data_IF_211402057891
#
_entry.id   IF_211402057891
#
_cell.length_a   1.000
_cell.length_b   1.000
_cell.length_c   1.000
_cell.angle_alpha   90.00
_cell.angle_beta   90.00
_cell.angle_gamma   90.00
#
_symmetry.space_group_name_H-M   'P 1'
#
loop_
_entity.id
_entity.type
_entity.pdbx_description
1 polymer ?
#
# COMPACT_ATOMS: atom_id res chain seq x y z
N UNK A 1 -26.00 9.39 -7.94
CA UNK A 1 -25.15 10.78 -8.53
C UNK A 1 -23.99 10.60 -7.59
N UNK A 2 -22.72 10.07 -8.27
CA UNK A 2 -21.94 9.92 -7.83
C UNK A 2 -20.65 11.68 -7.54
N UNK A 3 -20.57 12.19 -6.87
CA UNK A 3 -20.07 13.31 -6.75
C UNK A 3 -19.26 13.33 -5.39
N UNK A 4 -17.66 14.02 -5.66
CA UNK A 4 -17.52 14.04 -6.96
C UNK A 4 -17.12 12.92 -7.89
N UNK A 5 -17.15 12.88 -9.19
CA UNK A 5 -17.10 12.32 -10.00
C UNK A 5 -15.70 11.49 -10.26
N UNK A 6 -15.63 10.57 -10.32
CA UNK A 6 -14.43 9.33 -10.02
C UNK A 6 -13.36 9.98 -11.07
N UNK A 7 -12.07 10.48 -11.47
CA UNK A 7 -10.96 10.83 -11.58
C UNK A 7 -9.82 9.89 -11.85
N UNK A 8 -9.65 9.53 -12.48
CA UNK A 8 -8.28 8.94 -12.68
C UNK A 8 -6.97 9.54 -12.03
N UNK A 9 -6.62 8.40 -10.69
CA UNK A 9 -5.69 9.36 -9.73
C UNK A 9 -3.88 9.19 -10.70
N UNK A 10 -3.86 7.46 -11.28
CA UNK A 10 -2.64 7.35 -11.54
C UNK A 10 -2.74 6.46 -12.81
N UNK A 11 -1.97 6.72 -13.60
CA UNK A 11 -2.14 5.25 -14.79
C UNK A 11 -0.70 5.62 -15.30
N UNK A 12 0.17 3.93 -14.78
CA UNK A 12 1.71 3.73 -15.84
C UNK A 12 1.74 2.60 -16.09
N UNK A 13 2.25 2.67 -17.32
CA UNK A 13 2.55 1.73 -18.33
C UNK A 13 3.54 0.53 -18.45
N UNK A 14 4.19 0.42 -16.98
CA UNK A 14 5.16 -0.28 -16.41
C UNK A 14 5.45 -1.66 -17.09
N UNK A 15 3.98 -1.99 -17.19
CA UNK A 15 3.92 -4.14 -17.29
C UNK A 15 4.30 -4.62 -19.19
N UNK A 16 4.26 -3.67 -19.64
CA UNK A 16 5.02 -4.16 -21.18
C UNK A 16 4.30 -4.98 -21.82
N UNK A 17 3.17 -5.85 -21.31
CA UNK A 17 2.87 -7.24 -21.29
C UNK A 17 1.49 -7.01 -20.89
N UNK A 18 0.28 -7.65 -20.72
CA UNK A 18 -1.42 -7.88 -20.57
C UNK A 18 -1.50 -8.40 -18.83
N UNK A 19 -1.51 -7.51 -18.23
CA UNK A 19 -1.69 -7.52 -16.36
C UNK A 19 -3.04 -8.66 -16.42
N UNK A 20 -2.85 -9.57 -15.55
CA UNK A 20 -3.20 -10.91 -15.83
C UNK A 20 -4.14 -10.52 -14.10
N UNK A 21 -3.70 -9.88 -13.27
CA UNK A 21 -4.64 -9.37 -11.97
C UNK A 21 -3.71 -8.62 -11.44
N UNK A 22 -4.39 -7.49 -10.18
CA UNK A 22 -4.28 -6.24 -9.37
C UNK A 22 -4.76 -6.94 -7.66
N UNK A 23 -4.14 -6.73 -7.14
CA UNK A 23 -4.86 -6.12 -5.65
C UNK A 23 -4.70 -5.30 -4.79
N UNK A 24 -5.25 -5.12 -4.02
CA UNK A 24 -5.30 -3.40 -3.25
C UNK A 24 -4.88 -4.18 -2.08
N UNK A 25 -3.59 -3.58 -1.40
CA UNK A 25 -3.06 -4.47 0.31
C UNK A 25 -4.29 -3.63 0.73
N UNK A 26 -4.69 -4.23 1.67
CA UNK A 26 -5.43 -3.98 2.87
C UNK A 26 -5.79 -2.50 3.98
N UNK A 27 -4.32 -2.05 3.54
CA UNK A 27 -3.95 -0.56 4.01
C UNK A 27 -4.56 0.50 3.23
N UNK A 28 -4.41 0.17 1.64
CA UNK A 28 -4.68 0.60 0.59
C UNK A 28 -3.58 1.48 0.51
N UNK A 29 -1.99 1.41 0.81
CA UNK A 29 -0.91 2.14 0.71
C UNK A 29 -0.49 1.59 -0.77
N UNK A 30 -0.78 0.06 -1.33
CA UNK A 30 -0.26 -0.22 -1.78
C UNK A 30 -0.95 -1.07 -3.23
N UNK A 31 -0.82 -1.33 -4.14
CA UNK A 31 -0.96 -2.43 -5.11
C UNK A 31 -0.15 -3.23 -5.58
N UNK A 32 -0.59 -4.53 -5.80
CA UNK A 32 0.49 -5.47 -6.09
C UNK A 32 -0.05 -5.89 -7.53
N UNK A 33 0.23 -6.11 -8.74
CA UNK A 33 0.07 -6.29 -9.84
C UNK A 33 1.09 -7.81 -10.58
N UNK A 34 0.14 -8.59 -11.23
CA UNK A 34 1.01 -9.70 -11.81
C UNK A 34 0.73 -9.54 -13.23
N UNK A 35 1.64 -9.53 -14.56
CA UNK A 35 1.96 -10.18 -15.63
C UNK A 35 2.03 -10.80 -16.35
N UNK A 36 2.30 -11.28 -17.94
CA UNK A 36 2.64 -12.07 -18.62
C UNK A 36 4.14 -11.62 -18.97
N UNK A 37 4.67 -11.02 -18.56
CA UNK A 37 6.27 -10.39 -18.50
C UNK A 37 6.87 -11.22 -17.31
N UNK A 38 6.18 -11.91 -16.45
CA UNK A 38 6.49 -12.77 -14.90
C UNK A 38 6.54 -11.88 -14.56
N UNK A 39 6.64 -10.63 -14.11
CA UNK A 39 7.02 -9.89 -12.98
C UNK A 39 5.89 -9.19 -11.67
N UNK A 40 6.42 -9.90 -10.46
CA UNK A 40 5.39 -8.69 -9.68
C UNK A 40 6.06 -7.32 -9.08
N UNK A 41 5.19 -6.62 -9.44
CA UNK A 41 5.10 -5.09 -9.19
C UNK A 41 4.27 -4.77 -8.06
N UNK A 42 4.93 -3.66 -7.28
CA UNK A 42 4.34 -3.13 -6.27
C UNK A 42 4.37 -1.85 -6.73
N UNK A 43 2.86 -1.29 -6.33
CA UNK A 43 2.81 0.21 -7.03
C UNK A 43 2.82 1.27 -5.90
N UNK A 44 2.73 2.37 -5.68
CA UNK A 44 2.27 3.58 -4.08
C UNK A 44 1.50 3.95 -4.43
N UNK A 45 0.62 4.01 -4.16
CA UNK A 45 -0.71 5.19 -4.48
C UNK A 45 -0.92 6.06 -3.97
N UNK A 46 0.38 6.71 -2.90
CA UNK A 46 0.72 8.20 -2.36
C UNK A 46 1.52 8.97 -3.39
N UNK A 47 2.39 7.40 -3.97
CA UNK A 47 3.78 8.54 -5.04
C UNK A 47 3.09 7.59 -5.97
N UNK A 48 3.09 8.75 -7.18
CA UNK A 48 3.40 8.87 -8.76
C UNK A 48 4.82 8.14 -9.19
N UNK A 49 5.83 7.52 -8.62
CA UNK A 49 6.54 6.82 -8.55
C UNK A 49 6.43 5.88 -9.87
N UNK A 50 7.92 5.31 -10.08
CA UNK A 50 7.93 4.08 -10.79
C UNK A 50 7.33 2.72 -9.97
N UNK A 51 6.75 1.73 -10.67
CA UNK A 51 6.44 0.67 -9.14
C UNK A 51 7.71 0.01 -9.09
N UNK A 52 7.51 -0.46 -8.28
CA UNK A 52 9.03 -1.31 -7.62
C UNK A 52 8.52 -2.93 -8.09
N UNK A 53 9.86 -3.79 -8.81
CA UNK A 53 9.62 -5.22 -9.39
C UNK A 53 10.24 -6.00 -7.98
N UNK A 54 9.24 -6.53 -6.89
CA UNK A 54 9.39 -6.97 -6.32
C UNK A 54 10.25 -8.47 -6.04
N UNK A 55 9.59 -9.16 -7.39
CA UNK A 55 9.99 -10.22 -7.69
C UNK A 55 9.47 -10.95 -9.35
N UNK A 56 9.77 -11.77 -9.17
CA UNK A 56 9.74 -12.66 -10.55
C UNK A 56 8.65 -13.73 -10.46
N UNK A 57 7.42 -14.19 -11.23
CA UNK A 57 6.28 -15.08 -10.91
C UNK A 57 6.07 -15.27 -12.19
N UNK A 58 6.83 -16.03 -12.98
CA UNK A 58 6.33 -16.65 -14.15
C UNK A 58 5.11 -17.36 -14.37
N UNK A 59 3.87 -17.23 -15.29
CA UNK A 59 2.93 -17.70 -15.56
C UNK A 59 1.80 -17.44 -14.20
N UNK A 60 1.89 -16.21 -13.51
CA UNK A 60 1.16 -16.06 -12.80
C UNK A 60 -0.17 -15.62 -13.13
N UNK A 61 -0.88 -15.68 -12.76
CA UNK A 61 -2.36 -15.72 -13.52
C UNK A 61 -3.69 -14.67 -12.16
N UNK A 62 -3.15 -14.72 -10.84
CA UNK A 62 -3.83 -13.61 -10.30
C UNK A 62 -2.85 -13.78 -9.25
N UNK A 63 -3.59 -13.11 -8.05
CA UNK A 63 -3.04 -12.09 -6.61
C UNK A 63 -3.59 -12.04 -5.80
N UNK A 64 -3.05 -12.31 -4.80
CA UNK A 64 -4.39 -11.65 -3.56
C UNK A 64 -3.44 -11.28 -2.30
N UNK A 65 -3.58 -10.41 -1.26
CA UNK A 65 -3.22 -10.24 0.05
C UNK A 65 -4.38 -10.87 0.88
N UNK A 66 -3.27 -11.14 1.56
CA UNK A 66 -3.56 -11.49 3.05
C UNK A 66 -4.79 -10.34 3.42
N UNK A 67 -5.73 -10.52 4.67
CA UNK A 67 -6.29 -9.45 5.55
C UNK A 67 -5.27 -8.71 6.30
N UNK A 68 -4.18 -8.62 6.51
CA UNK A 68 -3.36 -7.93 7.46
C UNK A 68 -2.31 -7.48 6.03
N UNK A 69 -2.07 -7.80 4.90
CA UNK A 69 -1.13 -7.37 4.11
C UNK A 69 0.07 -7.39 4.15
N UNK A 70 0.28 -8.72 4.90
CA UNK A 70 1.60 -8.88 5.58
C UNK A 70 2.20 -10.12 4.13
N UNK A 71 1.19 -10.92 3.55
CA UNK A 71 1.35 -11.80 2.89
C UNK A 71 0.70 -11.43 1.56
N UNK A 72 1.34 -11.56 0.28
CA UNK A 72 0.63 -11.92 -1.26
C UNK A 72 0.81 -13.27 -1.06
N UNK A 73 -0.56 -13.80 -1.91
CA UNK A 73 -0.74 -14.66 -2.75
C UNK A 73 -0.77 -15.07 -4.33
N UNK A 74 -0.11 -15.72 -4.62
CA UNK A 74 0.26 -15.67 -6.42
C UNK A 74 -0.48 -16.76 -7.06
N UNK A 75 -1.37 -16.89 -7.63
CA UNK A 75 -1.41 -18.71 -7.87
C UNK A 75 -1.19 -18.35 -9.80
N UNK A 76 -0.62 -19.55 -9.72
CA UNK A 76 0.04 -20.01 -11.72
C UNK A 76 -0.60 -20.87 -12.10
N UNK A 77 -0.59 -20.76 -13.41
CA UNK A 77 -0.93 -21.64 -14.27
C UNK A 77 -0.84 -23.19 -14.11
N UNK A 78 -0.02 -23.50 -13.32
CA UNK A 78 0.51 -25.05 -13.48
C UNK A 78 0.22 -25.38 -12.03
N UNK A 79 -1.04 -24.39 -11.20
CA UNK A 79 -1.53 -24.78 -9.74
C UNK A 79 -0.46 -25.27 -8.85
N UNK A 80 0.62 -24.19 -8.90
CA UNK A 80 1.40 -23.55 -7.78
C UNK A 80 1.11 -22.45 -6.96
N UNK A 81 0.87 -22.57 -5.79
CA UNK A 81 1.12 -21.30 -5.30
C UNK A 81 2.23 -20.86 -4.74
N UNK A 82 2.49 -19.48 -4.43
CA UNK A 82 3.42 -18.76 -4.30
C UNK A 82 3.13 -17.82 -3.29
N UNK A 83 3.94 -17.84 -1.98
CA UNK A 83 3.82 -16.49 -0.92
C UNK A 83 4.47 -15.57 -0.96
N UNK A 84 4.32 -14.54 -0.83
CA UNK A 84 5.36 -13.50 -0.92
C UNK A 84 5.28 -12.47 0.34
N UNK A 85 6.19 -12.33 1.21
CA UNK A 85 6.24 -11.54 2.12
C UNK A 85 5.94 -10.18 1.64
N UNK A 86 5.08 -9.33 1.81
CA UNK A 86 4.43 -8.06 1.49
C UNK A 86 5.45 -7.32 2.11
N UNK A 87 6.09 -5.52 1.88
CA UNK A 87 6.32 -4.71 2.88
C UNK A 87 5.04 -4.36 3.68
N UNK A 88 5.62 -4.54 4.66
CA UNK A 88 5.11 -3.69 5.75
C UNK A 88 5.46 -2.34 5.88
N UNK A 89 4.59 -1.39 4.96
CA UNK A 89 5.04 -0.02 5.12
C UNK A 89 4.25 0.35 6.39
N UNK A 90 5.11 0.41 7.46
CA UNK A 90 4.75 0.79 8.92
C UNK A 90 4.78 2.40 9.26
N UNK A 91 3.68 2.57 8.41
CA UNK A 91 2.85 3.72 8.84
C UNK A 91 2.01 3.96 10.33
N UNK A 92 2.04 2.37 10.70
CA UNK A 92 1.22 1.69 11.99
C UNK A 92 2.10 2.07 13.02
N UNK A 93 3.56 2.51 13.05
CA UNK A 93 3.90 3.07 14.34
C UNK A 93 3.64 4.85 14.65
N UNK A 94 3.87 5.70 13.35
CA UNK A 94 3.21 6.92 13.72
C UNK A 94 1.69 7.14 13.74
N UNK A 95 1.21 6.25 13.07
CA UNK A 95 -0.59 6.44 13.25
C UNK A 95 -0.95 5.74 14.73
N UNK A 96 -0.62 4.11 15.11
CA UNK A 96 -0.86 3.88 16.30
C UNK A 96 -0.26 4.49 17.28
N UNK A 97 1.27 5.37 17.26
CA UNK A 97 1.28 6.53 18.15
C UNK A 97 0.48 7.49 18.13
N UNK A 98 0.01 8.15 17.15
CA UNK A 98 -1.17 9.34 16.94
C UNK A 98 -2.43 8.29 17.57
N UNK A 99 -2.79 7.31 17.67
CA UNK A 99 -3.89 6.91 18.46
C UNK A 99 -3.76 6.49 19.67
N UNK A 100 -2.72 6.32 20.10
CA UNK A 100 -2.82 6.14 21.47
C UNK A 100 -2.61 7.51 22.14
N UNK A 101 -1.69 8.53 21.82
CA UNK A 101 -1.77 9.53 22.17
C UNK A 101 -3.21 10.55 22.30
N UNK A 102 -3.50 10.21 21.30
CA UNK A 102 -4.66 10.99 20.96
C UNK A 102 -5.71 10.51 22.30
N UNK A 103 -5.92 9.51 22.53
CA UNK A 103 -6.29 8.22 23.30
C UNK A 103 -6.18 8.58 24.85
N UNK A 104 -5.04 8.81 25.30
CA UNK A 104 -4.55 8.96 26.78
C UNK A 104 -4.04 10.70 26.68
N UNK A 105 -3.89 11.43 26.15
CA UNK A 105 -4.07 12.94 26.14
C UNK A 105 -4.50 13.83 25.45
N UNK A 106 -5.27 14.65 25.89
CA UNK A 106 -5.57 15.59 25.55
C UNK A 106 -4.77 16.32 24.37
N UNK A 107 -5.30 17.40 23.61
CA UNK A 107 -4.55 18.35 22.91
C UNK A 107 -3.59 19.03 23.53
N UNK A 108 -4.22 19.88 24.45
CA UNK A 108 -3.68 20.37 25.14
C UNK A 108 -2.54 20.71 25.66
N UNK A 109 -2.39 19.05 25.99
CA UNK A 109 -1.00 18.85 27.08
C UNK A 109 -0.09 17.93 25.64
N UNK A 110 -0.32 17.70 24.65
CA UNK A 110 0.37 17.58 23.59
C UNK A 110 1.00 18.68 22.63
N UNK A 111 0.51 20.12 22.85
CA UNK A 111 1.49 21.13 22.50
C UNK A 111 2.14 21.50 23.75
N UNK A 112 2.37 21.12 24.62
CA UNK A 112 3.22 21.24 25.58
C UNK A 112 4.52 20.46 25.50
N UNK A 113 4.85 19.04 24.72
CA UNK A 113 5.82 18.30 24.65
C UNK A 113 6.91 19.14 23.48
N UNK A 114 8.00 18.76 24.22
CA UNK A 114 9.10 19.39 23.09
C UNK A 114 9.43 18.17 22.21
N UNK A 115 8.87 18.37 20.77
CA UNK A 115 8.83 17.53 19.70
C UNK A 115 9.05 18.37 18.36
N UNK A 116 9.89 17.80 17.75
CA UNK A 116 10.03 18.20 16.08
C UNK A 116 9.01 18.82 15.87
N UNK A 117 8.95 19.56 14.91
CA UNK A 117 8.18 20.44 14.14
C UNK A 117 7.01 19.69 12.79
N UNK A 118 8.18 18.67 12.30
CA UNK A 118 7.02 17.45 11.46
C UNK A 118 6.34 16.38 12.08
N UNK A 119 6.97 16.33 13.47
CA UNK A 119 6.11 15.33 14.54
C UNK A 119 4.34 16.23 14.72
N UNK A 120 4.52 17.21 14.81
CA UNK A 120 3.39 18.26 15.42
C UNK A 120 3.02 18.50 14.07
N UNK A 121 2.96 18.62 13.28
CA UNK A 121 2.23 18.69 11.97
C UNK A 121 1.49 17.29 11.24
N UNK A 122 2.24 16.52 11.49
CA UNK A 122 1.69 15.41 11.37
C UNK A 122 0.70 14.80 12.75
N UNK A 123 0.50 15.18 13.52
CA UNK A 123 -0.09 15.27 14.74
C UNK A 123 -1.59 15.70 14.25
N UNK A 124 -1.41 17.23 13.79
CA UNK A 124 -2.18 18.16 13.36
C UNK A 124 -3.13 17.28 12.01
N UNK A 125 -4.37 17.61 12.11
CA UNK A 125 -5.30 17.14 11.20
C UNK A 125 -5.15 18.29 9.82
N UNK A 126 -4.25 18.86 9.37
CA UNK A 126 -4.20 19.66 8.13
C UNK A 126 -3.93 18.91 6.89
N UNK A 127 -5.45 18.59 6.12
CA UNK A 127 -4.91 18.41 4.60
C UNK A 127 -4.14 18.89 4.64
#
# INVERSE_FOLDING_TARGET
>A
HLYPPPRPIFASGANGKWIRSVAFSPFGTHVASVADDGLVRFWNICDDSTPETVGIANDAICCCFSPFGAVLAIGHKQGIVTLWSAPSNVSSLQHLCRLVLHRHLPWSSLTQLKMPSRIRTYLRYEL
#
